data_IF_690138741211
#
_entry.id   IF_690138741211
#
_cell.length_a   1.000
_cell.length_b   1.000
_cell.length_c   1.000
_cell.angle_alpha   90.00
_cell.angle_beta   90.00
_cell.angle_gamma   90.00
#
_symmetry.space_group_name_H-M   'P 1'
#
loop_
_entity.id
_entity.type
_entity.pdbx_description
1 polymer ?
#
# COMPACT_ATOMS: atom_id res chain seq x y z
N UNK A 1 0.77 -21.02 -9.76
CA UNK A 1 -0.17 -20.18 -9.41
C UNK A 1 0.08 -18.99 -8.97
N UNK A 2 -1.07 -18.49 -9.39
CA UNK A 2 -1.22 -16.92 -9.28
C UNK A 2 -0.52 -15.66 -8.05
N UNK A 3 0.30 -15.51 -8.15
CA UNK A 3 0.44 -14.78 -6.75
C UNK A 3 -0.73 -13.98 -5.69
N UNK A 4 -1.39 -13.73 -4.91
CA UNK A 4 -2.72 -12.99 -4.61
C UNK A 4 -2.18 -11.43 -4.28
N UNK A 5 -2.93 -10.32 -4.71
CA UNK A 5 -3.12 -8.86 -5.19
C UNK A 5 -3.29 -8.28 -4.15
N UNK A 6 -4.49 -8.63 -3.27
CA UNK A 6 -4.81 -7.76 -1.94
C UNK A 6 -4.91 -9.69 -0.85
N UNK A 7 -4.22 -8.87 0.10
CA UNK A 7 -3.91 -9.46 1.29
C UNK A 7 -4.20 -9.04 2.53
N UNK A 8 -5.27 -9.77 3.39
CA UNK A 8 -5.37 -9.38 4.91
C UNK A 8 -4.09 -10.54 5.87
N UNK A 9 -3.20 -9.65 6.31
CA UNK A 9 -2.22 -10.30 7.17
C UNK A 9 -2.77 -10.24 8.62
N UNK A 10 -2.45 -11.29 9.13
CA UNK A 10 -2.46 -11.41 10.58
C UNK A 10 -1.33 -12.07 11.58
N UNK A 11 -0.86 -11.42 12.38
CA UNK A 11 -0.06 -11.73 13.04
C UNK A 11 -0.84 -11.75 14.39
N UNK A 12 -0.06 -12.96 14.95
CA UNK A 12 -0.91 -13.54 16.61
C UNK A 12 0.15 -12.98 17.59
N UNK A 13 1.51 -12.75 17.08
CA UNK A 13 2.59 -12.77 18.49
C UNK A 13 3.69 -11.90 17.51
N UNK A 14 4.28 -11.54 18.28
CA UNK A 14 5.42 -10.71 18.03
C UNK A 14 6.93 -11.62 17.60
N UNK A 15 7.21 -11.57 16.84
CA UNK A 15 7.85 -12.43 15.90
C UNK A 15 9.32 -11.82 15.50
N UNK A 16 9.95 -10.88 16.04
CA UNK A 16 11.02 -9.52 16.15
C UNK A 16 11.12 -9.25 14.66
N UNK A 17 12.15 -8.79 14.42
CA UNK A 17 12.46 -8.13 12.90
C UNK A 17 12.69 -8.68 11.89
N UNK A 18 12.13 -8.96 10.75
CA UNK A 18 11.63 -10.27 9.55
C UNK A 18 12.33 -9.22 8.32
N UNK A 19 12.99 -9.77 7.55
CA UNK A 19 13.12 -9.27 6.59
C UNK A 19 12.81 -9.93 5.50
N UNK A 20 11.86 -8.74 4.22
CA UNK A 20 11.29 -8.97 3.14
C UNK A 20 11.66 -8.61 1.67
N UNK A 21 11.72 -9.95 0.99
CA UNK A 21 12.11 -8.96 -0.03
C UNK A 21 10.95 -8.79 -0.61
N UNK A 22 10.40 -7.76 -1.90
CA UNK A 22 9.63 -7.44 -2.47
C UNK A 22 9.55 -7.30 -3.59
N UNK A 23 9.08 -7.91 -4.74
CA UNK A 23 9.29 -7.85 -6.28
C UNK A 23 8.04 -7.42 -7.10
N UNK A 24 7.46 -6.76 -5.95
CA UNK A 24 6.01 -5.72 -6.15
C UNK A 24 6.21 -4.79 -5.22
N UNK A 25 5.93 -3.71 -5.83
CA UNK A 25 4.97 -2.92 -4.96
C UNK A 25 4.23 -2.97 -3.82
N UNK A 26 4.33 -2.30 -2.75
CA UNK A 26 3.09 -3.01 -1.57
C UNK A 26 2.63 -1.49 -1.18
N UNK A 27 1.28 -1.01 -0.82
CA UNK A 27 0.64 -0.39 -0.26
C UNK A 27 -0.51 -0.76 0.91
N UNK A 28 -0.10 -0.93 1.90
CA UNK A 28 -0.46 -1.12 3.24
C UNK A 28 -1.11 -0.48 4.37
N UNK A 29 -2.48 -0.67 4.81
CA UNK A 29 -3.43 -0.13 5.84
C UNK A 29 -2.79 -0.92 7.14
N UNK A 30 -2.83 -0.59 8.36
CA UNK A 30 -3.21 -0.71 9.30
C UNK A 30 -4.20 -0.63 10.03
N UNK A 31 -4.54 -2.09 10.59
CA UNK A 31 -5.93 -2.43 10.97
C UNK A 31 -5.98 -2.52 12.63
N UNK A 32 -4.65 -2.89 13.29
CA UNK A 32 -4.85 -2.75 14.42
C UNK A 32 -2.67 -3.54 14.98
N UNK A 33 -2.84 -2.65 16.20
CA UNK A 33 -1.32 -3.04 16.07
C UNK A 33 -0.63 -1.54 15.69
N UNK A 34 1.15 -2.42 16.27
CA UNK A 34 1.73 -1.26 15.98
C UNK A 34 2.82 -2.12 14.65
N UNK A 35 3.40 -1.17 13.88
CA UNK A 35 4.45 -1.94 13.28
C UNK A 35 5.67 -0.75 12.70
N UNK A 36 6.47 -1.19 13.25
CA UNK A 36 7.93 -0.40 12.67
C UNK A 36 8.46 -0.70 11.50
N UNK A 37 9.14 0.38 10.70
CA UNK A 37 10.09 -0.40 9.32
C UNK A 37 11.00 0.72 9.63
N UNK A 38 12.14 0.05 9.47
CA UNK A 38 13.21 0.40 9.64
C UNK A 38 14.09 0.86 8.75
N UNK A 39 15.02 1.87 8.44
CA UNK A 39 15.47 2.52 8.06
C UNK A 39 17.21 3.00 8.32
N UNK A 40 18.16 1.43 8.33
CA UNK A 40 19.22 1.72 8.85
C UNK A 40 18.97 1.69 10.69
N UNK A 41 19.41 2.55 10.94
CA UNK A 41 19.19 2.53 12.65
C UNK A 41 17.99 3.39 12.77
N UNK A 42 16.98 3.84 12.38
CA UNK A 42 16.41 4.67 11.94
C UNK A 42 14.94 3.87 12.38
N UNK A 43 14.00 4.31 12.61
CA UNK A 43 12.49 3.03 11.79
C UNK A 43 11.41 4.37 11.93
N UNK A 44 10.28 4.24 11.10
CA UNK A 44 9.32 5.26 11.24
C UNK A 44 8.07 3.75 12.13
N UNK A 45 7.72 5.00 12.69
CA UNK A 45 6.31 3.54 13.65
C UNK A 45 5.11 3.64 12.73
N UNK A 46 4.49 3.13 13.17
CA UNK A 46 2.87 3.37 11.92
C UNK A 46 1.87 2.59 13.38
N UNK A 47 0.74 2.89 13.54
CA UNK A 47 -0.53 2.73 14.12
C UNK A 47 -1.97 3.02 13.13
N UNK A 48 -2.64 2.30 14.22
CA UNK A 48 -3.82 1.98 13.53
C UNK A 48 -4.22 3.24 12.38
N UNK A 49 -4.81 3.24 11.40
CA UNK A 49 -5.07 4.49 10.68
C UNK A 49 -3.95 5.17 9.49
N UNK A 50 -3.02 3.94 9.69
CA UNK A 50 -1.58 4.79 9.16
C UNK A 50 -1.93 3.98 7.56
N UNK A 51 -1.51 4.22 6.51
CA UNK A 51 -0.77 3.82 5.03
C UNK A 51 1.06 3.74 4.88
N UNK A 52 1.12 2.69 4.18
CA UNK A 52 2.58 2.77 3.60
C UNK A 52 2.49 2.38 2.78
N UNK A 53 3.32 2.63 1.97
CA UNK A 53 4.21 2.40 0.53
C UNK A 53 5.40 1.74 1.07
N UNK A 54 6.10 0.35 0.13
CA UNK A 54 6.84 0.02 0.23
C UNK A 54 7.36 -0.35 -1.12
N UNK A 55 8.78 0.30 -2.10
CA UNK A 55 9.36 -0.24 -2.89
C UNK A 55 9.58 -1.75 -2.99
N UNK A 56 10.39 -1.77 -4.32
CA UNK A 56 10.30 -3.17 -4.65
C UNK A 56 11.99 -2.98 -4.63
N UNK A 57 12.18 -4.60 -3.67
CA UNK A 57 13.59 -4.21 -2.89
C UNK A 57 13.37 -5.20 -1.69
N UNK A 58 14.83 -4.80 -0.42
CA UNK A 58 14.68 -5.54 0.82
C UNK A 58 14.21 -4.69 1.64
N UNK A 59 13.07 -4.40 2.67
CA UNK A 59 12.51 -3.89 4.14
C UNK A 59 12.43 -4.84 5.20
N UNK A 60 13.35 -4.00 6.35
CA UNK A 60 13.17 -4.43 7.13
C UNK A 60 11.77 -4.07 8.40
N UNK A 61 11.34 -5.24 8.68
CA UNK A 61 9.70 -4.81 9.37
C UNK A 61 9.53 -5.29 10.85
N UNK A 62 8.71 -5.24 11.73
CA UNK A 62 8.34 -5.58 12.80
C UNK A 62 7.12 -5.09 13.09
N UNK A 63 6.58 -6.17 14.08
CA UNK A 63 4.89 -5.81 13.99
C UNK A 63 4.18 -6.16 15.43
N UNK A 64 4.22 -5.74 15.54
CA UNK A 64 3.02 -6.22 17.38
C UNK A 64 1.57 -6.15 17.33
N UNK A 65 1.39 -6.96 18.06
CA UNK A 65 0.24 -7.13 18.31
C UNK A 65 -0.26 -6.51 19.85
N UNK A 66 -1.18 -6.02 19.86
CA UNK A 66 -1.57 -5.21 20.75
C UNK A 66 -2.85 -5.20 21.64
N UNK A 67 -2.75 -5.14 22.93
CA UNK A 67 -4.27 -5.40 23.71
C UNK A 67 -5.05 -6.63 23.79
N UNK A 68 -4.08 -7.89 23.77
CA UNK A 68 -4.08 -9.21 23.36
C UNK A 68 -4.70 -9.68 22.09
N UNK A 69 -5.19 -8.79 21.33
CA UNK A 69 -5.73 -8.76 19.52
C UNK A 69 -4.76 -8.60 18.73
N UNK A 70 -3.88 -10.12 17.49
CA UNK A 70 -3.62 -9.81 16.72
C UNK A 70 -3.53 -8.21 15.87
N UNK A 71 -2.13 -8.02 15.41
CA UNK A 71 -1.51 -7.56 14.48
C UNK A 71 -2.35 -7.56 13.42
N UNK A 72 -3.05 -6.83 12.82
CA UNK A 72 -3.38 -6.82 11.76
C UNK A 72 -3.38 -5.69 10.19
N UNK A 73 -3.02 -5.67 9.23
CA UNK A 73 -3.03 -5.13 8.09
C UNK A 73 -3.59 -5.55 6.59
N UNK A 74 -3.97 -4.48 5.94
CA UNK A 74 -4.61 -5.00 4.15
C UNK A 74 -3.25 -4.44 3.75
N UNK A 75 -3.16 -5.47 2.65
CA UNK A 75 -2.10 -5.16 1.28
C UNK A 75 -2.27 -5.07 0.35
N UNK A 76 -1.86 -4.50 -0.36
CA UNK A 76 -2.47 -4.24 -2.13
C UNK A 76 -0.83 -4.56 -2.60
N UNK A 77 -0.86 -5.53 -3.37
CA UNK A 77 0.27 -5.99 -4.32
C UNK A 77 -0.13 -5.03 -5.94
N UNK A 78 1.31 -4.60 -6.04
CA UNK A 78 1.29 -3.86 -7.74
C UNK A 78 2.47 -4.25 -8.48
N UNK A 79 2.78 -4.82 -9.64
CA UNK A 79 3.89 -5.36 -10.32
C UNK A 79 4.19 -3.67 -11.49
N UNK A 80 5.37 -3.18 -11.90
CA UNK A 80 5.17 -2.51 -12.48
C UNK A 80 4.03 -2.37 -13.51
N UNK A 81 3.80 -3.47 -14.55
CA UNK A 81 2.89 -3.28 -15.27
C UNK A 81 1.80 -3.26 -14.56
N UNK A 82 1.33 -3.66 -13.55
CA UNK A 82 -0.27 -3.27 -13.09
C UNK A 82 -0.39 -1.86 -13.06
N UNK A 83 0.56 -1.09 -12.68
CA UNK A 83 0.55 0.36 -12.13
C UNK A 83 0.40 1.32 -13.36
N UNK A 84 2.02 1.25 -14.42
CA UNK A 84 1.46 1.40 -15.43
C UNK A 84 -0.18 1.43 -16.64
N UNK A 85 -0.53 0.14 -16.18
CA UNK A 85 -1.50 -0.42 -16.83
C UNK A 85 -2.87 0.60 -16.34
N UNK A 86 -2.71 0.52 -15.40
CA UNK A 86 -4.03 1.45 -13.87
C UNK A 86 -3.80 2.60 -14.49
N UNK A 87 -3.00 3.65 -14.36
CA UNK A 87 -2.75 4.73 -14.43
C UNK A 87 -2.89 5.45 -15.95
N UNK A 88 -2.53 4.65 -17.28
CA UNK A 88 -3.04 4.74 -18.26
C UNK A 88 -5.06 4.44 -18.62
N UNK A 89 -5.19 3.69 -18.03
CA UNK A 89 -6.91 3.47 -17.90
C UNK A 89 -7.36 4.46 -17.09
N UNK A 90 -7.09 5.15 -16.10
CA UNK A 90 -7.31 5.98 -15.73
C UNK A 90 -7.38 7.18 -15.99
N UNK A 91 -6.49 7.53 -16.83
CA UNK A 91 -5.90 8.85 -17.79
C UNK A 91 -6.89 8.56 -19.24
N UNK A 92 -6.56 7.77 -20.06
CA UNK A 92 -7.73 7.66 -20.89
C UNK A 92 -8.93 7.47 -21.34
N UNK A 93 -9.96 6.70 -20.04
CA UNK A 93 -11.10 6.33 -19.53
C UNK A 93 -11.64 7.40 -19.22
N UNK A 94 -11.22 8.12 -17.91
CA UNK A 94 -11.64 9.23 -17.02
C UNK A 94 -11.20 10.61 -17.23
N UNK A 95 -10.10 10.56 -17.88
CA UNK A 95 -9.33 12.21 -18.05
C UNK A 95 -8.98 12.10 -16.70
N UNK A 96 -8.36 11.24 -16.20
CA UNK A 96 -7.90 11.39 -14.87
C UNK A 96 -6.30 12.23 -15.22
N UNK A 97 -6.23 13.60 -14.84
CA UNK A 97 -4.62 14.32 -14.86
C UNK A 97 -3.60 13.39 -13.98
N UNK A 98 -2.79 13.07 -14.55
CA UNK A 98 -1.70 12.05 -13.92
C UNK A 98 -0.41 13.08 -14.43
N UNK A 99 -0.14 14.11 -12.84
CA UNK A 99 0.67 14.78 -12.75
C UNK A 99 1.29 14.76 -11.15
N UNK A 100 3.01 14.92 -11.26
CA UNK A 100 3.68 14.39 -10.09
C UNK A 100 4.70 15.94 -9.74
N UNK A 101 4.63 16.46 -8.94
CA UNK A 101 4.53 18.48 -8.71
C UNK A 101 5.30 18.29 -7.48
N UNK A 102 5.11 16.94 -6.50
CA UNK A 102 5.43 16.97 -5.23
C UNK A 102 6.88 17.29 -5.35
N UNK A 103 8.31 17.72 -4.74
CA UNK A 103 9.01 17.69 -4.65
C UNK A 103 9.60 17.52 -2.78
N UNK A 104 10.21 16.58 -2.32
CA UNK A 104 10.30 16.04 -1.04
C UNK A 104 11.72 15.58 -1.32
N UNK A 105 12.35 15.72 -0.66
CA UNK A 105 13.46 14.79 -0.34
C UNK A 105 13.67 13.26 0.41
N UNK A 106 12.53 14.05 1.27
CA UNK A 106 12.69 12.76 2.17
C UNK A 106 11.97 11.64 1.46
N UNK A 107 11.06 12.12 0.56
CA UNK A 107 10.27 11.06 -0.23
C UNK A 107 10.89 10.43 -1.55
N UNK A 108 12.16 11.13 -1.81
CA UNK A 108 12.73 11.06 -3.05
C UNK A 108 13.88 9.80 -2.64
N UNK A 109 14.59 9.96 -1.81
CA UNK A 109 15.43 8.69 -1.14
C UNK A 109 15.06 7.60 -0.38
N UNK A 110 13.89 7.35 0.25
CA UNK A 110 13.48 6.74 0.74
C UNK A 110 12.87 5.60 0.19
N UNK A 111 12.84 3.79 0.24
CA UNK A 111 12.15 3.01 -0.27
C UNK A 111 11.10 3.04 0.55
N UNK A 112 10.79 3.80 1.12
CA UNK A 112 9.25 3.53 1.84
C UNK A 112 9.04 4.91 2.76
N UNK A 113 7.56 4.83 2.53
CA UNK A 113 6.94 6.30 2.87
C UNK A 113 5.51 5.77 3.88
N UNK A 114 5.09 6.84 4.85
CA UNK A 114 3.77 6.21 5.80
C UNK A 114 3.70 7.73 6.02
N UNK A 115 2.45 7.81 6.25
CA UNK A 115 1.26 8.76 6.29
C UNK A 115 -0.30 8.46 7.43
N UNK A 116 -0.88 9.27 7.70
CA UNK A 116 -2.16 9.31 8.23
C UNK A 116 -2.73 9.19 7.30
N UNK A 117 -3.94 7.89 6.89
CA UNK A 117 -4.66 7.58 5.64
C UNK A 117 -5.60 9.10 5.99
N UNK A 118 -5.68 9.52 4.79
CA UNK A 118 -7.22 10.84 4.59
C UNK A 118 -8.30 9.74 4.38
N UNK A 119 -9.18 10.60 4.99
CA UNK A 119 -11.29 10.28 5.15
C UNK A 119 -11.20 9.05 4.17
N UNK A 120 -11.30 9.20 2.47
CA UNK A 120 -11.65 8.65 1.95
C UNK A 120 -10.71 6.88 2.10
N UNK A 121 -9.56 7.46 1.48
CA UNK A 121 -8.62 6.12 1.81
C UNK A 121 -8.27 5.08 2.70
N UNK A 122 -8.95 5.69 3.84
CA UNK A 122 -9.18 4.90 5.48
C UNK A 122 -11.17 4.49 5.04
N UNK A 123 -11.65 5.26 4.95
CA UNK A 123 -13.04 4.37 4.05
C UNK A 123 -13.04 3.51 2.86
N UNK A 124 -11.91 3.21 1.96
CA UNK A 124 -12.09 2.25 1.29
C UNK A 124 -11.03 1.30 2.18
N UNK A 125 -10.01 1.26 2.87
CA UNK A 125 -9.10 -0.11 3.65
C UNK A 125 -10.41 -0.68 4.28
N UNK A 126 -11.36 0.13 5.29
CA UNK A 126 -12.14 -0.60 6.04
C UNK A 126 -13.23 -1.27 5.45
N UNK A 127 -13.38 -0.85 3.97
CA UNK A 127 -14.80 -1.35 3.57
C UNK A 127 -13.72 -2.61 2.74
N UNK A 128 -12.73 -2.15 2.41
CA UNK A 128 -11.96 -3.87 1.31
C UNK A 128 -11.97 -4.45 2.74
N UNK A 129 -11.44 -4.50 3.62
CA UNK A 129 -11.56 -5.68 4.61
C UNK A 129 -12.47 -6.34 5.16
N UNK A 130 -13.70 -5.64 4.58
CA UNK A 130 -15.22 -6.13 4.98
C UNK A 130 -15.26 -7.11 3.63
N UNK A 131 -14.90 -6.61 2.59
CA UNK A 131 -14.87 -7.89 1.51
C UNK A 131 -14.15 -8.84 1.78
N UNK A 132 -12.80 -8.53 2.30
CA UNK A 132 -11.73 -9.72 2.17
C UNK A 132 -12.78 -10.90 3.52
N UNK A 133 -13.30 -10.86 4.50
CA UNK A 133 -14.62 -11.67 4.58
C UNK A 133 -15.18 -12.89 4.06
N UNK A 134 -15.43 -12.22 2.85
CA UNK A 134 -16.60 -12.87 1.91
C UNK A 134 -15.34 -13.95 1.01
N UNK A 135 -15.51 -15.26 0.75
CA UNK A 135 -15.19 -15.76 0.09
C UNK A 135 -15.75 -15.62 -1.66
N UNK A 136 -16.62 -15.60 -1.49
CA UNK A 136 -16.91 -15.10 -3.07
C UNK A 136 -15.73 -14.13 -3.77
N UNK A 137 -15.44 -12.97 -2.69
CA UNK A 137 -14.59 -12.11 -3.11
C UNK A 137 -13.32 -12.27 -3.26
N UNK A 138 -13.21 -12.86 -2.76
CA UNK A 138 -11.59 -13.39 -2.51
C UNK A 138 -11.14 -14.87 -4.04
N UNK A 139 -12.16 -14.90 -4.28
CA UNK A 139 -11.78 -15.91 -6.02
C UNK A 139 -12.02 -15.19 -7.07
N UNK A 140 -13.08 -13.64 -6.70
CA UNK A 140 -13.16 -12.44 -7.90
C UNK A 140 -12.57 -12.05 -8.35
N UNK A 141 -11.83 -12.60 -9.35
CA UNK A 141 -10.76 -11.42 -10.16
C UNK A 141 -10.96 -10.47 -10.38
N UNK A 142 -11.91 -10.28 -10.72
CA UNK A 142 -12.97 -9.06 -11.40
C UNK A 142 -12.51 -8.20 -10.67
N UNK A 143 -13.73 -8.54 -9.55
CA UNK A 143 -13.63 -8.00 -8.28
C UNK A 143 -12.24 -7.14 -7.58
N UNK A 144 -11.58 -8.12 -7.25
CA UNK A 144 -9.99 -7.95 -7.18
C UNK A 144 -9.58 -6.97 -7.94
N UNK A 145 -9.56 -6.87 -8.96
CA UNK A 145 -8.86 -5.63 -9.96
C UNK A 145 -9.50 -4.21 -10.01
N UNK A 146 -10.90 -4.09 -9.99
CA UNK A 146 -11.67 -3.21 -9.39
C UNK A 146 -11.10 -2.69 -8.18
N UNK A 147 -10.97 -3.26 -7.19
CA UNK A 147 -10.60 -2.86 -6.14
C UNK A 147 -8.52 -2.27 -6.36
N UNK A 148 -8.34 -3.39 -6.71
CA UNK A 148 -6.60 -2.46 -7.21
C UNK A 148 -6.82 -1.19 -8.22
N UNK A 149 -7.80 -1.07 -8.88
CA UNK A 149 -8.22 0.25 -9.62
C UNK A 149 -8.20 1.48 -8.32
N UNK A 150 -9.62 1.38 -8.04
CA UNK A 150 -9.85 2.15 -6.78
C UNK A 150 -9.00 2.59 -6.26
N UNK A 151 -8.08 2.37 -5.22
CA UNK A 151 -6.44 2.42 -4.27
C UNK A 151 -6.03 3.21 -5.70
N UNK A 152 -5.38 3.24 -6.61
CA UNK A 152 -4.51 4.02 -7.48
C UNK A 152 -5.29 5.42 -7.88
N UNK A 153 -6.80 5.01 -7.85
CA UNK A 153 -7.28 6.47 -8.11
C UNK A 153 -7.20 7.36 -6.76
N UNK A 154 -7.95 6.69 -5.86
CA UNK A 154 -8.03 7.42 -4.82
C UNK A 154 -6.61 8.13 -4.13
N UNK A 155 -5.86 7.06 -4.57
CA UNK A 155 -4.02 8.45 -4.27
C UNK A 155 -3.81 9.26 -5.44
N UNK A 156 -4.13 8.74 -6.98
CA UNK A 156 -3.19 9.89 -7.99
C UNK A 156 -4.49 10.84 -7.98
N UNK A 157 -5.89 11.13 -7.34
CA UNK A 157 -6.58 12.15 -7.16
C UNK A 157 -6.51 12.70 -6.09
N UNK A 158 -5.79 12.41 -5.22
CA UNK A 158 -5.80 13.24 -4.42
C UNK A 158 -4.18 14.57 -4.42
N UNK A 159 -4.85 15.12 -3.25
CA UNK A 159 -3.44 16.17 -3.25
C UNK A 159 -2.27 15.68 -3.09
N UNK A 160 -1.12 16.89 -4.09
CA UNK A 160 0.04 16.28 -3.83
C UNK A 160 0.92 15.55 -2.45
N UNK A 161 0.84 14.43 -2.30
CA UNK A 161 1.73 13.58 -0.64
C UNK A 161 2.75 12.77 -1.20
N UNK A 162 3.64 12.66 -0.37
CA UNK A 162 4.76 11.28 -0.44
C UNK A 162 4.18 10.16 -1.35
N UNK A 163 3.46 9.86 -0.62
CA UNK A 163 2.64 8.00 -1.45
C UNK A 163 2.08 8.07 -2.96
N UNK A 164 1.65 9.68 -3.50
CA UNK A 164 1.15 9.52 -4.54
C UNK A 164 2.51 10.17 -5.30
N UNK A 165 3.77 10.48 -5.03
CA UNK A 165 5.11 10.68 -5.52
C UNK A 165 5.76 9.60 -5.57
N UNK A 166 5.87 8.74 -4.91
CA UNK A 166 6.57 7.47 -5.08
C UNK A 166 5.61 6.66 -6.07
N UNK A 167 4.37 6.53 -5.83
CA UNK A 167 3.47 5.46 -6.87
C UNK A 167 3.77 6.59 -8.81
N UNK A 168 3.65 7.72 -8.61
CA UNK A 168 3.84 7.96 -9.97
C UNK A 168 5.11 8.17 -10.34
N UNK A 169 6.35 8.33 -9.90
CA UNK A 169 7.48 7.85 -10.42
C UNK A 169 8.16 6.88 -10.81
N UNK A 170 7.41 5.67 -10.18
CA UNK A 170 7.87 4.74 -10.43
C UNK A 170 7.30 3.97 -12.47
N UNK A 171 6.13 5.15 -12.50
CA UNK A 171 5.89 4.90 -13.73
C UNK A 171 6.45 5.51 -14.55
N UNK A 172 6.88 6.79 -13.99
CA UNK A 172 7.75 7.64 -14.99
C UNK A 172 9.33 6.74 -15.20
N UNK A 173 9.88 6.02 -14.39
CA UNK A 173 11.20 5.32 -14.50
C UNK A 173 11.19 4.16 -15.58
N UNK A 174 9.87 3.88 -15.44
CA UNK A 174 9.18 2.44 -16.66
C UNK A 174 9.32 3.07 -17.95
N UNK A 175 9.35 4.06 -18.66
CA UNK A 175 9.32 4.58 -19.65
C UNK A 175 11.03 4.62 -20.26
#
# INVERSE_FOLDING_TARGET
VQQPMIVKYVESLHNGIQSQALSRYAIGYILRGTKYIYDGDKRQTLSRGDVFYLGIGHHYIENFPEGGQPFEQVLFYYTPGDLQRILMHLNITYGLNISNEHSCENCRNRSHVTMPAWNSLRNFFINTNNYLRDEDFRHDETAENIKMTELIYLIASHEDCCIKSKLLSNVDAAK
#
